data_IF_828208895988
#
_entry.id   IF_828208895988
#
_cell.length_a   1.000
_cell.length_b   1.000
_cell.length_c   1.000
_cell.angle_alpha   90.00
_cell.angle_beta   90.00
_cell.angle_gamma   90.00
#
_symmetry.space_group_name_H-M   'P 1'
#
loop_
_entity.id
_entity.type
_entity.pdbx_description
1 polymer ?
#
# COMPACT_ATOMS: atom_id res chain seq x y z
N UNK A 1 -10.39 6.28 -12.76
CA UNK A 1 -9.60 7.90 -12.57
C UNK A 1 -9.59 8.02 -14.03
N UNK A 2 -9.12 7.59 -15.04
CA UNK A 2 -9.40 7.23 -16.63
C UNK A 2 -10.51 8.58 -16.78
N UNK A 3 -11.80 7.89 -16.68
CA UNK A 3 -12.90 8.64 -17.19
C UNK A 3 -12.85 10.07 -16.67
N UNK A 4 -12.72 10.01 -15.17
CA UNK A 4 -12.72 11.37 -14.96
C UNK A 4 -11.98 12.38 -15.41
N UNK A 5 -10.18 11.52 -15.77
CA UNK A 5 -9.35 12.81 -16.12
C UNK A 5 -9.72 12.87 -17.57
N UNK A 6 -10.40 12.18 -18.29
CA UNK A 6 -11.15 12.26 -20.06
C UNK A 6 -12.28 13.33 -20.13
N UNK A 7 -12.95 13.44 -18.98
CA UNK A 7 -14.16 14.62 -18.99
C UNK A 7 -13.64 15.74 -18.13
N UNK A 8 -12.85 15.84 -17.20
CA UNK A 8 -12.48 17.30 -16.46
C UNK A 8 -11.32 17.66 -17.16
N UNK A 9 -10.68 17.57 -18.35
CA UNK A 9 -9.07 17.98 -18.60
C UNK A 9 -9.54 19.46 -19.23
N UNK A 10 -8.50 20.32 -18.20
CA UNK A 10 -8.80 21.41 -18.11
C UNK A 10 -7.96 22.07 -19.01
N UNK A 11 -6.60 21.51 -19.44
CA UNK A 11 -5.58 22.17 -20.20
C UNK A 11 -5.58 21.92 -21.87
N UNK A 12 -5.04 22.98 -22.64
CA UNK A 12 -4.81 23.15 -23.86
C UNK A 12 -3.83 22.65 -24.60
N UNK A 13 -3.63 21.90 -25.70
CA UNK A 13 -4.90 21.96 -26.80
C UNK A 13 -5.69 20.80 -26.50
N UNK A 14 -7.47 20.60 -26.43
CA UNK A 14 -8.22 20.01 -26.57
C UNK A 14 -8.66 19.54 -27.96
N UNK A 15 -8.68 18.26 -27.98
CA UNK A 15 -9.20 17.63 -29.72
C UNK A 15 -10.19 16.66 -28.44
N UNK A 16 -11.54 17.16 -29.16
CA UNK A 16 -12.97 16.99 -28.86
C UNK A 16 -13.04 15.53 -29.31
N UNK A 17 -12.89 14.25 -28.92
CA UNK A 17 -13.27 13.17 -29.50
C UNK A 17 -14.67 12.32 -29.62
N UNK A 18 -15.05 13.15 -28.29
CA UNK A 18 -16.84 12.77 -28.55
C UNK A 18 -17.78 13.58 -27.50
N UNK A 19 -18.87 13.83 -27.78
CA UNK A 19 -19.85 15.03 -27.29
C UNK A 19 -21.11 13.83 -26.86
N UNK A 20 -21.12 13.56 -25.44
CA UNK A 20 -22.08 12.71 -25.34
C UNK A 20 -23.61 13.35 -24.80
N UNK A 21 -23.10 14.82 -24.23
CA UNK A 21 -24.54 15.60 -23.86
C UNK A 21 -24.20 16.90 -24.74
N UNK A 22 -25.47 17.42 -25.31
CA UNK A 22 -25.24 18.21 -25.98
C UNK A 22 -25.79 19.82 -24.65
N UNK A 23 -25.15 21.02 -24.69
CA UNK A 23 -25.53 22.27 -23.60
C UNK A 23 -26.96 22.08 -23.45
N UNK A 24 -27.33 21.93 -22.23
CA UNK A 24 -28.86 22.31 -21.81
C UNK A 24 -28.42 23.17 -20.71
N UNK A 25 -29.83 23.46 -19.72
CA UNK A 25 -29.83 24.36 -19.07
C UNK A 25 -29.18 24.30 -17.69
N UNK A 26 -29.05 23.09 -17.54
CA UNK A 26 -28.17 22.33 -16.18
C UNK A 26 -26.86 21.93 -16.79
N UNK A 27 -26.41 22.24 -17.70
CA UNK A 27 -24.70 21.80 -18.06
C UNK A 27 -24.66 22.80 -19.58
N UNK A 28 -23.96 23.63 -19.07
CA UNK A 28 -23.94 25.15 -20.01
C UNK A 28 -22.47 24.94 -20.60
N UNK A 29 -21.59 23.86 -20.32
CA UNK A 29 -20.48 23.39 -21.09
C UNK A 29 -20.76 21.85 -22.16
N UNK A 30 -21.82 20.98 -21.87
CA UNK A 30 -22.00 19.73 -22.30
C UNK A 30 -20.77 18.71 -21.52
N UNK A 31 -21.42 17.14 -21.89
CA UNK A 31 -20.31 16.65 -21.50
C UNK A 31 -19.05 15.99 -22.47
N UNK A 32 -18.30 16.85 -22.96
CA UNK A 32 -17.49 16.13 -23.84
C UNK A 32 -16.05 15.01 -23.47
N UNK A 33 -15.85 14.37 -24.42
CA UNK A 33 -14.59 13.50 -23.57
C UNK A 33 -13.75 13.92 -24.90
N UNK A 34 -12.21 14.52 -23.82
CA UNK A 34 -11.24 14.81 -24.15
C UNK A 34 -10.10 13.64 -24.30
N UNK A 35 -9.47 13.94 -26.19
CA UNK A 35 -8.15 12.75 -26.54
C UNK A 35 -7.19 12.77 -25.33
N UNK A 36 -6.65 14.00 -25.05
CA UNK A 36 -5.49 14.17 -24.37
C UNK A 36 -6.28 13.95 -22.91
N UNK A 37 -7.53 14.17 -22.17
CA UNK A 37 -7.90 13.43 -20.80
C UNK A 37 -7.67 11.91 -20.77
N UNK A 38 -8.10 11.44 -21.87
CA UNK A 38 -8.17 9.80 -21.94
C UNK A 38 -6.16 9.55 -21.68
N UNK A 39 -5.55 9.86 -22.49
CA UNK A 39 -3.70 9.67 -22.69
C UNK A 39 -3.74 9.50 -20.98
N UNK A 40 -4.22 10.96 -20.44
CA UNK A 40 -3.38 11.31 -19.17
C UNK A 40 -3.95 10.67 -18.18
N UNK A 41 -5.43 10.31 -18.47
CA UNK A 41 -6.36 9.29 -17.66
C UNK A 41 -5.37 8.17 -17.31
N UNK A 42 -5.40 7.61 -18.77
CA UNK A 42 -4.37 5.85 -19.04
C UNK A 42 -3.29 5.92 -18.30
N UNK A 43 -2.40 6.76 -18.35
CA UNK A 43 -1.06 7.37 -17.68
C UNK A 43 -1.10 7.10 -16.25
N UNK A 44 -2.29 7.42 -15.86
CA UNK A 44 -2.59 7.99 -14.52
C UNK A 44 -3.12 6.98 -13.66
N UNK A 45 -3.55 5.76 -14.17
CA UNK A 45 -4.78 4.74 -14.11
C UNK A 45 -3.52 3.63 -13.95
N UNK A 46 -2.81 2.91 -14.90
CA UNK A 46 -1.54 2.43 -15.07
C UNK A 46 -0.20 2.70 -14.01
N UNK A 47 -0.15 3.47 -13.53
CA UNK A 47 0.92 4.21 -12.51
C UNK A 47 0.42 3.97 -10.99
N UNK A 48 -0.93 3.78 -11.03
CA UNK A 48 -2.03 3.27 -9.62
C UNK A 48 -1.74 1.68 -9.38
N UNK A 49 -1.98 1.19 -10.84
CA UNK A 49 -1.92 -0.14 -10.69
C UNK A 49 -0.67 -0.38 -10.75
N UNK A 50 0.68 -0.08 -11.18
CA UNK A 50 1.59 -0.67 -11.35
C UNK A 50 2.02 -0.72 -9.76
N UNK A 51 2.01 0.74 -9.27
CA UNK A 51 2.25 0.92 -7.38
C UNK A 51 1.41 0.19 -6.72
N UNK A 52 0.29 -0.42 -6.88
CA UNK A 52 -0.55 -1.21 -6.44
C UNK A 52 0.15 -2.77 -6.13
N UNK A 53 0.12 -2.90 -7.40
CA UNK A 53 1.06 -4.32 -7.66
C UNK A 53 1.92 -4.53 -7.09
N UNK A 54 3.19 -3.56 -6.96
CA UNK A 54 4.48 -3.59 -6.63
C UNK A 54 4.14 -3.92 -4.56
N UNK A 55 3.00 -2.81 -4.03
CA UNK A 55 2.97 -2.96 -2.88
C UNK A 55 2.51 -4.51 -2.78
N UNK A 56 1.48 -5.03 -3.34
CA UNK A 56 0.72 -6.77 -3.08
C UNK A 56 1.50 -7.42 -3.27
N UNK A 57 2.61 -7.33 -4.06
CA UNK A 57 4.07 -8.39 -4.55
C UNK A 57 4.83 -8.13 -3.19
N UNK A 58 5.43 -7.04 -2.63
CA UNK A 58 5.93 -6.78 -1.29
C UNK A 58 4.99 -7.61 -0.07
N UNK A 59 3.61 -7.62 -0.20
CA UNK A 59 2.85 -8.33 1.09
C UNK A 59 2.59 -9.90 0.77
N UNK A 60 2.87 -10.30 -0.13
CA UNK A 60 2.54 -11.50 -0.54
C UNK A 60 4.12 -12.48 -0.42
N UNK A 61 5.08 -11.78 -0.63
CA UNK A 61 6.09 -12.52 -0.59
C UNK A 61 7.06 -12.18 0.62
N UNK A 62 6.68 -11.33 1.87
CA UNK A 62 7.46 -11.08 2.83
C UNK A 62 6.96 -11.70 4.38
N UNK A 63 7.81 -13.13 4.63
CA UNK A 63 7.27 -13.20 5.57
C UNK A 63 7.37 -12.59 7.26
N UNK A 64 6.47 -12.40 8.10
CA UNK A 64 6.61 -11.91 9.43
C UNK A 64 8.01 -11.96 10.11
N UNK A 65 9.46 -13.29 9.54
CA UNK A 65 10.20 -12.96 10.31
C UNK A 65 11.63 -12.08 9.50
N UNK A 66 11.13 -11.80 8.39
CA UNK A 66 12.12 -11.01 7.43
C UNK A 66 11.54 -9.44 7.60
N UNK A 67 10.33 -9.09 8.23
CA UNK A 67 9.54 -7.54 8.39
C UNK A 67 10.41 -7.49 10.08
N UNK A 68 10.35 -8.61 10.95
CA UNK A 68 11.49 -8.32 12.21
C UNK A 68 12.58 -7.90 12.17
N UNK A 69 13.41 -8.59 11.35
CA UNK A 69 14.70 -8.35 10.85
C UNK A 69 15.05 -6.68 10.03
N UNK A 70 14.04 -6.15 9.15
CA UNK A 70 14.20 -5.13 8.34
C UNK A 70 13.90 -4.00 9.57
N UNK A 71 13.09 -4.12 10.44
CA UNK A 71 12.50 -3.33 12.03
C UNK A 71 13.93 -3.36 13.00
N UNK A 72 14.65 -4.54 12.77
CA UNK A 72 16.18 -4.52 13.56
C UNK A 72 17.18 -3.88 12.61
N UNK A 73 17.10 -4.01 11.44
CA UNK A 73 18.29 -3.00 10.59
C UNK A 73 17.82 -1.69 10.59
N UNK A 74 16.87 -1.06 10.93
CA UNK A 74 16.62 0.36 11.02
C UNK A 74 16.63 0.91 12.73
N UNK A 75 17.62 -0.28 13.40
CA UNK A 75 17.87 0.36 14.66
C UNK A 75 16.87 0.62 15.74
N UNK A 76 15.25 -0.01 15.74
CA UNK A 76 14.25 -0.16 16.03
C UNK A 76 14.69 -0.59 17.76
N UNK A 77 14.36 -0.18 18.82
CA UNK A 77 14.29 -1.34 19.96
C UNK A 77 13.44 -2.72 19.64
N UNK A 78 14.93 -3.82 20.23
CA UNK A 78 14.39 -5.12 19.87
C UNK A 78 12.52 -5.40 20.58
N UNK A 79 12.47 -4.43 21.64
CA UNK A 79 10.65 -4.66 22.31
C UNK A 79 9.93 -4.28 21.66
N UNK A 80 9.94 -2.87 20.79
CA UNK A 80 9.01 -2.86 19.97
C UNK A 80 9.12 -3.64 18.23
N UNK A 81 10.18 -3.72 17.49
CA UNK A 81 10.14 -4.57 16.65
C UNK A 81 9.68 -5.79 16.93
N UNK A 82 9.35 -6.70 18.61
CA UNK A 82 9.31 -8.03 18.87
C UNK A 82 7.53 -7.89 19.13
N UNK A 83 7.01 -6.89 19.31
CA UNK A 83 5.82 -6.37 19.24
C UNK A 83 5.13 -5.68 18.46
N UNK A 84 5.34 -5.33 17.33
CA UNK A 84 5.30 -5.20 15.86
C UNK A 84 5.30 -6.92 15.13
N UNK A 85 5.68 -7.17 15.44
CA UNK A 85 6.03 -8.87 14.07
C UNK A 85 4.81 -10.00 15.36
N UNK A 86 4.61 -9.44 16.54
CA UNK A 86 3.97 -10.57 17.15
C UNK A 86 2.25 -9.80 16.85
N UNK A 87 2.34 -9.08 16.97
CA UNK A 87 0.90 -7.99 16.12
C UNK A 87 0.91 -8.51 14.70
N UNK A 88 1.40 -8.88 14.10
CA UNK A 88 1.31 -9.51 12.80
C UNK A 88 1.06 -10.52 12.45
N UNK A 89 1.56 -11.41 13.32
CA UNK A 89 1.61 -12.67 13.82
C UNK A 89 -0.10 -13.58 14.11
N UNK A 90 -0.85 -12.41 14.81
CA UNK A 90 -1.75 -12.47 15.60
C UNK A 90 -3.04 -12.38 14.96
N UNK A 91 -3.00 -11.63 13.42
CA UNK A 91 -3.55 -11.43 12.65
C UNK A 91 -4.20 -12.83 12.17
N UNK A 92 -3.50 -13.82 11.34
CA UNK A 92 -4.33 -15.09 11.69
C UNK A 92 -4.91 -15.53 12.45
N UNK A 93 -4.27 -15.65 13.86
CA UNK A 93 -4.88 -16.48 15.00
C UNK A 93 -6.15 -15.35 14.91
N UNK A 94 -6.37 -13.87 15.29
CA UNK A 94 -7.66 -13.33 14.91
C UNK A 94 -8.83 -13.77 13.99
N UNK A 95 -7.96 -14.35 12.75
CA UNK A 95 -9.35 -14.89 11.72
C UNK A 95 -9.86 -15.97 12.24
N UNK A 96 -8.89 -16.90 12.75
CA UNK A 96 -9.42 -18.35 13.11
C UNK A 96 -10.20 -18.59 14.07
N UNK A 97 -10.08 -17.58 15.43
CA UNK A 97 -10.84 -17.33 16.32
C UNK A 97 -12.35 -16.66 15.72
N UNK A 98 -12.45 -15.56 15.03
CA UNK A 98 -13.34 -15.41 14.28
C UNK A 98 -14.32 -16.40 13.55
N UNK A 99 -13.72 -16.80 12.81
CA UNK A 99 -14.42 -17.75 11.94
C UNK A 99 -14.80 -19.04 12.73
N UNK A 100 -14.50 -19.79 14.28
CA UNK A 100 -14.45 -20.60 14.72
C UNK A 100 -15.64 -20.29 15.53
N UNK A 101 -15.87 -18.89 16.12
CA UNK A 101 -16.89 -18.16 16.73
C UNK A 101 -18.15 -18.31 15.84
N UNK A 102 -17.86 -18.14 14.51
CA UNK A 102 -19.04 -17.38 13.87
C UNK A 102 -19.75 -19.00 12.98
N UNK A 103 -18.71 -19.84 12.91
CA UNK A 103 -19.15 -21.70 12.77
C UNK A 103 -20.33 -21.87 13.59
N UNK A 104 -19.56 -21.48 14.99
CA UNK A 104 -20.41 -22.17 16.45
C UNK A 104 -22.11 -21.13 16.51
N UNK A 105 -21.93 -19.98 16.39
CA UNK A 105 -23.36 -18.93 16.21
C UNK A 105 -24.07 -20.02 14.85
N UNK A 106 -23.79 -19.87 13.83
CA UNK A 106 -24.61 -20.69 12.45
C UNK A 106 -24.92 -22.07 13.21
N UNK A 107 -24.44 -22.51 13.56
CA UNK A 107 -25.29 -24.28 14.54
C UNK A 107 -26.02 -23.64 15.36
N UNK A 108 -25.79 -22.78 16.25
CA UNK A 108 -27.13 -21.81 16.95
C UNK A 108 -27.78 -21.46 16.18
N UNK A 109 -28.41 -21.29 15.07
CA UNK A 109 -29.33 -21.02 14.12
C UNK A 109 -29.00 -19.46 13.56
N UNK A 110 -28.03 -19.07 13.75
CA UNK A 110 -27.58 -18.10 12.80
C UNK A 110 -27.34 -17.84 11.81
N UNK A 111 -28.15 -17.22 10.74
CA UNK A 111 -29.01 -17.14 9.15
C UNK A 111 -28.59 -16.07 9.05
N UNK A 112 -27.45 -15.23 7.94
CA UNK A 112 -27.33 -13.87 7.62
C UNK A 112 -28.49 -13.91 6.94
N UNK A 113 -28.97 -12.15 7.19
CA UNK A 113 -29.81 -11.63 5.57
C UNK A 113 -31.13 -12.39 5.74
N UNK A 114 -31.53 -13.14 6.83
CA UNK A 114 -32.95 -13.80 6.94
C UNK A 114 -33.66 -13.01 7.40
N UNK A 115 -33.05 -11.81 8.29
CA UNK A 115 -33.89 -10.85 9.45
C UNK A 115 -33.75 -9.65 9.17
N UNK A 116 -32.94 -9.61 7.73
CA UNK A 116 -32.57 -7.87 7.37
C UNK A 116 -31.22 -7.25 8.05
N UNK A 117 -30.69 -6.66 7.42
CA UNK A 117 -29.08 -6.13 7.49
C UNK A 117 -28.98 -5.65 9.12
N UNK A 118 -29.93 -5.13 9.52
CA UNK A 118 -29.68 -4.60 10.80
C UNK A 118 -29.47 -5.59 11.92
N UNK A 119 -30.20 -6.57 12.22
CA UNK A 119 -29.95 -7.71 13.09
C UNK A 119 -29.02 -8.23 12.59
N UNK A 120 -28.46 -8.42 11.03
CA UNK A 120 -27.42 -9.23 10.73
C UNK A 120 -26.25 -8.23 11.43
N UNK A 121 -26.18 -7.35 11.47
CA UNK A 121 -25.11 -6.47 12.42
C UNK A 121 -25.03 -6.37 13.58
N UNK A 122 -26.10 -6.45 14.29
CA UNK A 122 -26.33 -6.73 15.89
C UNK A 122 -25.61 -8.00 16.08
N UNK A 123 -26.23 -8.72 15.38
CA UNK A 123 -25.25 -10.29 15.39
C UNK A 123 -24.01 -10.28 15.28
N UNK A 124 -23.19 -9.91 14.27
CA UNK A 124 -22.40 -10.11 13.95
C UNK A 124 -21.42 -8.90 15.13
N UNK A 125 -21.56 -8.05 15.34
CA UNK A 125 -21.25 -7.08 16.77
C UNK A 125 -21.48 -7.81 18.00
N UNK A 126 -22.42 -8.55 18.31
CA UNK A 126 -22.39 -9.83 19.68
C UNK A 126 -21.20 -10.55 19.62
N UNK A 127 -21.18 -10.95 18.49
CA UNK A 127 -19.69 -12.14 17.81
C UNK A 127 -18.80 -11.73 18.64
N UNK A 128 -18.35 -10.46 18.51
CA UNK A 128 -17.06 -9.67 19.07
C UNK A 128 -17.04 -10.36 20.44
N UNK A 129 -18.01 -10.05 21.57
CA UNK A 129 -17.27 -10.87 23.11
C UNK A 129 -17.09 -12.16 22.81
N UNK A 130 -17.77 -13.33 22.45
CA UNK A 130 -16.93 -14.53 22.29
C UNK A 130 -15.41 -13.92 21.88
N UNK A 131 -15.30 -13.34 20.59
CA UNK A 131 -13.84 -13.57 20.03
C UNK A 131 -12.85 -13.10 20.82
N UNK A 132 -13.19 -11.85 21.74
CA UNK A 132 -12.56 -11.05 22.53
C UNK A 132 -12.35 -11.91 23.84
N UNK A 133 -12.76 -11.96 24.11
CA UNK A 133 -12.61 -13.64 25.49
C UNK A 133 -11.62 -14.96 24.94
N UNK A 134 -11.75 -14.88 23.81
CA UNK A 134 -10.91 -16.14 22.80
C UNK A 134 -9.31 -15.93 22.77
N UNK A 135 -9.22 -14.40 22.26
CA UNK A 135 -8.15 -13.40 22.06
C UNK A 135 -7.67 -13.44 23.00
N UNK A 136 -7.95 -12.65 24.01
CA UNK A 136 -7.73 -12.80 25.64
C UNK A 136 -6.78 -14.04 26.13
N UNK A 137 -7.68 -15.28 25.85
CA UNK A 137 -7.19 -16.09 26.64
C UNK A 137 -6.51 -16.66 25.88
N UNK A 138 -6.13 -16.93 24.69
CA UNK A 138 -4.74 -17.14 23.39
C UNK A 138 -3.63 -16.00 23.75
N UNK A 139 -3.71 -14.61 23.85
CA UNK A 139 -2.71 -14.33 24.36
C UNK A 139 -1.98 -14.41 25.59
N UNK A 140 -2.50 -14.41 26.66
CA UNK A 140 -2.17 -15.25 28.23
C UNK A 140 -1.63 -16.68 27.70
N UNK A 141 -2.00 -17.70 26.80
CA UNK A 141 -0.97 -18.81 26.75
C UNK A 141 -0.22 -18.54 26.24
N UNK A 142 0.18 -17.50 25.16
CA UNK A 142 1.08 -17.16 24.56
C UNK A 142 2.37 -16.36 25.57
N UNK A 143 2.16 -15.56 25.95
CA UNK A 143 2.41 -15.05 27.29
C UNK A 143 3.29 -15.96 27.95
N UNK A 144 2.37 -17.24 28.80
CA UNK A 144 3.09 -17.76 29.55
C UNK A 144 3.75 -18.72 28.91
N UNK A 145 4.03 -18.93 27.65
CA UNK A 145 4.79 -19.97 26.79
C UNK A 145 5.83 -19.22 26.34
N UNK A 146 5.99 -17.81 26.82
CA UNK A 146 7.20 -16.87 26.39
C UNK A 146 7.99 -16.62 27.35
N UNK A 147 7.10 -16.45 28.56
CA UNK A 147 7.87 -16.50 29.78
C UNK A 147 8.21 -17.89 30.30
N UNK A 148 7.96 -19.24 30.17
CA UNK A 148 8.39 -20.23 30.55
C UNK A 148 9.65 -20.46 29.75
N UNK A 149 9.74 -20.05 29.05
CA UNK A 149 11.10 -20.31 27.65
C UNK A 149 12.05 -19.52 28.40
N UNK A 150 11.89 -18.69 29.61
CA UNK A 150 13.15 -17.80 29.88
C UNK A 150 13.38 -16.22 29.17
N UNK A 151 12.30 -15.73 28.49
CA UNK A 151 12.47 -14.71 27.63
C UNK A 151 12.28 -13.42 28.42
N UNK A 152 13.42 -12.72 28.38
CA UNK A 152 14.01 -11.42 29.06
C UNK A 152 13.98 -10.08 27.65
N UNK A 153 13.65 -8.83 28.13
CA UNK A 153 13.67 -8.05 27.27
C UNK A 153 14.57 -7.28 26.94
N UNK A 154 15.46 -7.58 27.60
CA UNK A 154 17.00 -6.90 27.98
C UNK A 154 17.89 -8.31 27.69
N UNK A 155 18.98 -8.02 27.10
CA UNK A 155 20.08 -8.88 26.50
C UNK A 155 20.42 -8.60 25.34
N UNK A 156 21.67 -9.18 24.76
CA UNK A 156 22.29 -9.19 23.46
C UNK A 156 21.58 -10.69 22.94
N UNK A 157 20.75 -10.58 22.15
CA UNK A 157 19.62 -11.23 21.20
C UNK A 157 20.85 -12.34 20.33
N UNK A 158 20.78 -13.62 20.17
CA UNK A 158 21.49 -14.21 19.14
C UNK A 158 20.23 -14.25 17.72
N UNK A 159 20.27 -14.57 16.64
CA UNK A 159 19.04 -14.90 15.84
C UNK A 159 19.72 -16.07 14.99
N UNK A 160 18.75 -16.95 14.94
CA UNK A 160 19.02 -18.28 14.58
C UNK A 160 19.16 -18.36 12.77
N UNK A 161 18.42 -17.18 12.13
CA UNK A 161 17.91 -17.04 10.82
C UNK A 161 19.44 -15.44 10.79
N UNK A 162 20.42 -15.99 10.43
CA UNK A 162 21.19 -14.70 9.73
C UNK A 162 20.52 -14.29 8.23
N UNK A 163 19.72 -13.38 7.82
CA UNK A 163 19.85 -12.73 6.45
C UNK A 163 20.58 -12.24 6.19
N UNK A 164 21.71 -12.94 5.11
CA UNK A 164 23.07 -12.25 4.68
C UNK A 164 22.16 -12.11 2.89
N UNK A 165 22.29 -11.00 2.93
CA UNK A 165 21.80 -10.19 1.75
C UNK A 165 23.04 -10.23 0.57
N UNK A 166 22.57 -11.30 -0.48
CA UNK A 166 23.00 -12.13 -1.60
C UNK A 166 23.45 -10.76 -2.36
N UNK A 167 24.47 -11.09 -3.16
CA UNK A 167 24.99 -10.05 -4.15
C UNK A 167 24.25 -9.59 -5.13
N UNK A 168 23.17 -10.51 -5.58
CA UNK A 168 22.40 -10.16 -6.54
C UNK A 168 21.45 -8.91 -5.33
N UNK A 169 20.82 -9.11 -4.36
CA UNK A 169 20.05 -8.63 -4.19
C UNK A 169 21.15 -6.07 -4.00
N UNK A 170 22.35 -6.59 -3.75
CA UNK A 170 22.99 -5.32 -3.95
C UNK A 170 23.01 -5.10 -4.55
N UNK A 171 23.34 -5.83 -5.77
CA UNK A 171 23.41 -5.41 -7.30
C UNK A 171 22.08 -4.71 -7.66
N UNK A 172 20.98 -5.20 -7.55
CA UNK A 172 19.21 -4.85 -7.32
C UNK A 172 19.10 -3.47 -7.10
N UNK A 173 19.58 -3.36 -5.46
CA UNK A 173 19.43 -2.13 -4.69
C UNK A 173 20.67 -1.02 -5.23
N UNK A 174 22.04 -0.89 -5.99
CA UNK A 174 22.65 0.08 -6.50
C UNK A 174 21.93 0.37 -7.48
N UNK A 175 21.63 -0.45 -8.72
CA UNK A 175 20.88 -0.44 -9.96
C UNK A 175 19.59 0.48 -9.84
N UNK A 176 18.64 0.24 -8.54
CA UNK A 176 17.26 1.22 -8.36
C UNK A 176 17.84 2.64 -7.55
N UNK A 177 18.79 2.55 -7.07
CA UNK A 177 19.27 4.03 -6.64
C UNK A 177 19.97 4.87 -7.85
N UNK A 178 20.76 4.26 -8.36
CA UNK A 178 20.97 4.52 -9.85
C UNK A 178 20.43 5.19 -10.50
N UNK A 179 19.08 4.55 -10.94
CA UNK A 179 17.66 4.94 -11.59
C UNK A 179 17.10 6.13 -10.98
N UNK A 180 16.85 5.98 -9.66
CA UNK A 180 16.12 6.88 -9.00
C UNK A 180 17.24 8.32 -8.84
N UNK A 181 18.32 8.34 -8.76
CA UNK A 181 19.25 9.44 -8.91
C UNK A 181 19.10 10.18 -10.36
N UNK A 182 18.79 9.21 -11.12
CA UNK A 182 19.34 9.58 -12.59
C UNK A 182 17.62 10.60 -13.04
N UNK A 183 16.61 10.32 -12.09
CA UNK A 183 15.76 10.67 -12.60
C UNK A 183 15.07 11.88 -11.45
N UNK A 184 15.69 11.96 -10.74
CA UNK A 184 15.77 13.22 -9.42
C UNK A 184 16.86 14.14 -10.02
N UNK A 185 17.89 13.88 -10.31
CA UNK A 185 18.84 14.83 -11.05
C UNK A 185 17.93 16.06 -12.37
N UNK A 186 17.69 14.71 -13.28
CA UNK A 186 16.58 15.39 -14.64
C UNK A 186 15.43 16.19 -13.99
N UNK A 187 14.92 15.81 -12.97
CA UNK A 187 14.04 16.59 -12.25
C UNK A 187 13.93 17.91 -11.80
N UNK A 188 15.36 17.96 -11.01
CA UNK A 188 16.62 18.91 -10.38
C UNK A 188 16.73 19.94 -11.11
N UNK A 189 17.29 19.62 -12.50
CA UNK A 189 17.87 20.11 -13.70
C UNK A 189 16.51 20.90 -13.63
N UNK A 190 15.71 20.44 -14.30
CA UNK A 190 14.51 20.92 -15.04
C UNK A 190 13.92 21.74 -14.12
N UNK A 191 13.76 21.47 -12.94
CA UNK A 191 13.56 22.67 -11.94
C UNK A 191 14.53 23.95 -11.73
N UNK A 192 15.58 23.98 -11.84
CA UNK A 192 17.07 25.03 -12.07
C UNK A 192 16.38 25.49 -13.41
N UNK A 193 16.36 25.03 -14.63
CA UNK A 193 15.75 25.49 -15.42
C UNK A 193 14.87 26.17 -15.46
N UNK A 194 13.64 26.18 -15.04
CA UNK A 194 12.62 27.09 -14.93
C UNK A 194 12.94 28.01 -13.75
N UNK A 195 13.64 28.32 -12.83
CA UNK A 195 14.27 29.24 -11.80
C UNK A 195 15.35 30.45 -12.41
N UNK A 196 15.64 29.91 -13.50
CA UNK A 196 17.13 30.70 -14.69
C UNK A 196 17.76 30.82 -13.74
N UNK A 197 18.42 29.88 -12.93
CA UNK A 197 19.73 30.24 -11.99
C UNK A 197 20.69 29.40 -12.60
N UNK A 198 20.78 28.58 -13.76
CA UNK A 198 21.62 27.74 -14.49
C UNK A 198 21.12 27.38 -15.50
N UNK A 199 22.09 28.10 -16.51
CA UNK A 199 21.86 27.40 -18.45
C UNK A 199 23.39 26.71 -18.63
N UNK A 200 23.31 25.35 -18.73
CA UNK A 200 24.52 24.83 -19.42
C UNK A 200 24.24 24.20 -21.05
N UNK A 201 24.80 24.56 -21.84
CA UNK A 201 24.26 24.72 -23.56
C UNK A 201 24.50 23.30 -23.87
N UNK A 202 24.74 22.83 -23.12
CA UNK A 202 26.04 20.95 -23.53
C UNK A 202 24.25 19.77 -22.67
N UNK A 203 23.32 20.41 -22.13
CA UNK A 203 22.22 19.65 -21.69
C UNK A 203 20.69 19.90 -22.23
N UNK A 204 20.91 20.66 -23.26
CA UNK A 204 19.69 20.82 -24.38
C UNK A 204 19.07 19.59 -24.44
N UNK A 205 19.07 18.47 -25.07
CA UNK A 205 18.78 17.14 -25.57
C UNK A 205 18.24 16.85 -23.99
N UNK A 206 18.38 17.09 -22.54
CA UNK A 206 17.90 16.56 -21.24
C UNK A 206 16.76 17.49 -21.32
N UNK A 207 17.49 18.70 -21.35
CA UNK A 207 15.76 19.61 -20.78
C UNK A 207 14.46 19.42 -22.08
N UNK A 208 14.91 19.51 -23.24
CA UNK A 208 14.16 18.96 -24.32
C UNK A 208 13.34 17.46 -23.51
N UNK A 209 13.79 16.46 -23.80
CA UNK A 209 13.32 15.36 -22.85
C UNK A 209 12.60 15.37 -21.59
N UNK A 210 12.80 16.11 -20.75
CA UNK A 210 12.22 16.47 -19.38
C UNK A 210 10.53 17.26 -19.85
N UNK A 211 11.08 18.47 -20.86
CA UNK A 211 10.16 18.78 -21.10
C UNK A 211 9.06 18.17 -21.66
N UNK A 212 9.28 16.95 -22.25
CA UNK A 212 8.54 16.13 -23.07
C UNK A 212 7.47 15.11 -22.16
N UNK A 213 8.02 15.24 -20.56
CA UNK A 213 7.66 13.89 -19.93
C UNK A 213 6.60 14.29 -18.58
N UNK A 214 7.55 15.74 -18.43
CA UNK A 214 6.93 16.51 -17.03
C UNK A 214 6.38 17.32 -17.28
#
# INVERSE_FOLDING_TARGET
MMLSQGIFYYQFPRRVLLVIIEPNWLFSDGLRIYAEGLYHGAVQSLRILAVSFVGFGICFSTSADRFLEGLRAIRIPFSLAFMAVTAVRFIPILASEFQSVRMAMRLKGYRPFRNGLRDTIMTEVASLRPVLAGVIRRSQEIALSILTRGFSFDGERTSLHETHLALIHWLALVFLAGIVLLVASCKLLFWLYQQEFYYAPVLRPVYAFARSWL
#
